data_IF_089589558897
#
_entry.id   IF_089589558897
#
_cell.length_a   1.000
_cell.length_b   1.000
_cell.length_c   1.000
_cell.angle_alpha   90.00
_cell.angle_beta   90.00
_cell.angle_gamma   90.00
#
_symmetry.space_group_name_H-M   'P 1'
#
loop_
_entity.id
_entity.type
_entity.pdbx_description
1 polymer ?
#
# COMPACT_ATOMS: atom_id res chain seq x y z
N UNK A 1 -30.45 -4.33 24.56
CA UNK A 1 -29.81 -3.09 24.77
C UNK A 1 -28.25 -2.79 24.65
N UNK A 2 -27.84 -4.11 25.90
CA UNK A 2 -26.25 -4.41 25.65
C UNK A 2 -25.78 -5.12 24.39
N UNK A 3 -26.38 -5.62 23.84
CA UNK A 3 -25.53 -5.61 22.35
C UNK A 3 -25.51 -4.77 21.57
N UNK A 4 -26.11 -3.54 21.45
CA UNK A 4 -25.72 -2.65 20.32
C UNK A 4 -24.46 -1.74 20.58
N UNK A 5 -23.91 -1.42 22.37
CA UNK A 5 -23.19 -1.09 22.37
C UNK A 5 -21.54 -1.69 22.34
N UNK A 6 -21.85 -3.21 22.21
CA UNK A 6 -20.26 -3.48 21.85
C UNK A 6 -20.20 -4.10 20.55
N UNK A 7 -21.08 -3.38 19.51
CA UNK A 7 -20.91 -3.47 18.36
C UNK A 7 -20.36 -2.30 17.45
N UNK A 8 -20.82 -1.32 18.40
CA UNK A 8 -20.21 0.26 17.70
C UNK A 8 -18.72 -0.03 17.70
N UNK A 9 -17.94 -0.26 18.95
CA UNK A 9 -16.19 -0.34 18.83
C UNK A 9 -16.18 -1.29 17.13
N UNK A 10 -16.71 -1.99 16.64
CA UNK A 10 -16.47 -2.79 15.70
C UNK A 10 -16.61 -2.17 13.99
N UNK A 11 -17.53 -1.64 14.37
CA UNK A 11 -18.47 -0.78 13.10
C UNK A 11 -17.87 0.44 12.68
N UNK A 12 -17.28 1.28 13.81
CA UNK A 12 -16.43 2.36 13.35
C UNK A 12 -14.92 2.29 12.66
N UNK A 13 -14.19 1.18 12.55
CA UNK A 13 -12.96 0.92 12.04
C UNK A 13 -12.92 -0.03 10.63
N UNK A 14 -14.35 -0.08 9.87
CA UNK A 14 -14.67 -1.14 9.12
C UNK A 14 -14.05 0.28 7.64
N UNK A 15 -14.20 1.75 7.85
CA UNK A 15 -14.04 2.50 6.86
C UNK A 15 -12.44 3.56 7.17
N UNK A 16 -11.51 3.06 7.87
CA UNK A 16 -10.16 3.46 8.02
C UNK A 16 -9.56 3.55 7.17
N UNK A 17 -9.08 4.52 6.27
CA UNK A 17 -8.39 4.61 5.04
C UNK A 17 -6.91 5.30 5.68
N UNK A 18 -5.90 4.92 5.21
CA UNK A 18 -4.28 5.33 5.43
C UNK A 18 -3.18 5.51 4.54
N UNK A 19 -3.53 6.83 3.84
CA UNK A 19 -2.42 7.08 3.20
C UNK A 19 -1.09 7.40 3.45
N UNK A 20 0.29 7.12 3.03
CA UNK A 20 1.26 7.27 3.08
C UNK A 20 1.82 7.77 1.72
N UNK A 21 2.58 8.72 2.13
CA UNK A 21 3.30 9.52 0.62
C UNK A 21 4.69 9.43 1.24
N UNK A 22 5.94 9.48 0.31
CA UNK A 22 7.71 8.86 0.69
C UNK A 22 8.24 9.51 -0.52
N UNK A 23 9.06 10.61 -0.70
CA UNK A 23 10.01 10.93 -1.56
C UNK A 23 11.38 10.50 -1.18
N UNK A 24 12.24 10.78 -2.38
CA UNK A 24 13.59 10.36 -2.20
C UNK A 24 13.99 9.36 -1.98
N UNK A 25 15.31 8.88 -1.24
CA UNK A 25 15.58 7.12 -1.69
C UNK A 25 16.23 7.17 -2.72
N UNK A 26 16.34 5.57 -3.21
CA UNK A 26 16.73 4.95 -4.33
C UNK A 26 15.90 3.35 -4.85
N UNK A 27 15.31 3.32 -5.90
CA UNK A 27 14.97 1.99 -6.72
C UNK A 27 16.32 1.29 -6.81
N UNK A 28 16.74 0.54 -6.36
CA UNK A 28 17.89 -0.34 -7.15
C UNK A 28 17.61 -1.76 -7.54
N UNK A 29 18.44 -2.27 -8.62
CA UNK A 29 18.32 -3.47 -8.96
C UNK A 29 19.16 -4.49 -7.98
N UNK A 30 18.16 -5.41 -7.35
CA UNK A 30 18.91 -6.47 -6.02
C UNK A 30 19.01 -7.24 -6.81
N UNK A 31 19.47 -8.55 -6.16
CA UNK A 31 19.82 -9.91 -6.15
C UNK A 31 18.71 -10.59 -7.07
N UNK A 32 18.63 -11.72 -7.98
CA UNK A 32 17.60 -12.83 -8.66
C UNK A 32 16.68 -11.35 -9.29
N UNK A 33 16.98 -10.61 -9.90
CA UNK A 33 16.31 -9.27 -10.82
C UNK A 33 15.15 -9.31 -9.83
N UNK A 34 15.32 -8.60 -8.81
CA UNK A 34 14.46 -7.75 -7.59
C UNK A 34 14.41 -6.31 -7.65
N UNK A 35 13.24 -5.37 -7.46
CA UNK A 35 13.69 -4.13 -7.13
C UNK A 35 13.74 -4.06 -5.71
N UNK A 36 14.55 -3.05 -5.28
CA UNK A 36 14.66 -2.57 -3.85
C UNK A 36 14.61 -1.30 -4.05
N UNK A 37 13.57 -0.69 -3.18
CA UNK A 37 13.53 0.87 -2.50
C UNK A 37 14.18 0.92 -1.12
N UNK A 38 15.56 1.77 -1.36
CA UNK A 38 16.20 2.15 0.28
C UNK A 38 16.34 3.60 0.57
N UNK A 39 16.44 3.62 1.49
CA UNK A 39 16.73 5.35 2.24
C UNK A 39 15.42 6.56 1.74
N UNK A 40 14.34 5.95 1.73
CA UNK A 40 13.26 6.97 1.32
C UNK A 40 13.04 7.78 2.67
N UNK A 41 11.93 9.01 2.23
CA UNK A 41 11.81 9.40 3.69
C UNK A 41 10.09 9.78 3.37
N UNK A 42 9.28 9.02 4.50
CA UNK A 42 8.09 9.36 4.56
C UNK A 42 7.77 10.53 4.98
N UNK A 43 6.78 11.16 4.09
CA UNK A 43 6.52 12.71 4.31
C UNK A 43 5.49 13.03 4.91
N UNK A 44 4.45 12.47 4.44
CA UNK A 44 3.16 12.62 4.99
C UNK A 44 2.50 11.29 5.33
N UNK A 45 1.79 11.43 6.37
CA UNK A 45 0.61 10.54 6.35
C UNK A 45 -0.76 10.81 6.65
N UNK A 46 -1.56 9.87 6.04
CA UNK A 46 -3.30 10.80 6.29
C UNK A 46 -3.81 9.61 6.42
N UNK A 47 -4.62 9.64 7.95
CA UNK A 47 -5.48 9.09 8.26
C UNK A 47 -6.78 9.58 8.48
N UNK A 48 -8.14 8.90 7.49
CA UNK A 48 -9.13 8.82 7.82
C UNK A 48 -9.78 10.60 7.26
N UNK A 49 -8.77 10.87 6.27
CA UNK A 49 -8.59 12.63 5.91
C UNK A 49 -8.24 13.43 6.24
N UNK A 50 -7.15 12.99 7.74
CA UNK A 50 -6.44 13.88 8.63
C UNK A 50 -5.29 13.61 8.25
N UNK A 51 -4.36 14.55 7.66
CA UNK A 51 -3.21 14.90 7.37
C UNK A 51 -1.86 15.49 8.34
N UNK A 52 -1.03 14.58 8.47
CA UNK A 52 0.02 14.39 8.90
C UNK A 52 1.26 14.74 8.23
N UNK A 53 2.10 15.70 8.78
CA UNK A 53 3.47 16.28 7.96
C UNK A 53 3.09 17.48 6.72
N UNK A 54 4.01 16.59 5.71
CA UNK A 54 4.01 17.58 4.33
C UNK A 54 5.04 17.31 3.51
N UNK A 55 5.16 17.69 2.31
CA UNK A 55 6.43 17.41 1.55
C UNK A 55 7.57 18.37 2.24
N UNK A 56 9.25 17.28 2.32
CA UNK A 56 10.07 17.65 3.06
C UNK A 56 9.88 17.29 4.40
N UNK A 57 9.13 16.51 5.08
CA UNK A 57 9.03 16.31 6.22
C UNK A 57 9.62 15.30 6.23
N UNK A 58 10.33 14.93 7.48
CA UNK A 58 11.00 13.38 7.91
C UNK A 58 9.87 12.62 8.91
N UNK A 59 8.89 11.89 8.66
CA UNK A 59 8.10 11.05 9.39
C UNK A 59 8.59 9.74 9.66
N UNK A 60 9.47 9.40 8.73
CA UNK A 60 10.54 8.06 9.05
C UNK A 60 10.44 7.31 7.24
N UNK A 61 10.44 5.97 6.81
CA UNK A 61 10.97 5.72 5.95
C UNK A 61 10.25 4.58 5.14
N UNK A 62 9.84 4.67 4.27
CA UNK A 62 8.81 3.13 3.09
C UNK A 62 10.24 2.67 2.25
N UNK A 63 10.09 1.35 2.59
CA UNK A 63 11.35 0.31 2.22
C UNK A 63 10.69 -1.02 1.37
N UNK A 64 11.24 -1.09 0.52
CA UNK A 64 10.40 -2.54 -0.42
C UNK A 64 11.29 -3.41 -1.00
N UNK A 65 11.30 -4.45 -1.09
CA UNK A 65 11.59 -5.99 -2.28
C UNK A 65 10.63 -6.16 -3.17
N UNK A 66 10.81 -6.38 -4.79
CA UNK A 66 9.25 -6.42 -5.06
C UNK A 66 10.30 -8.40 -5.30
N UNK A 67 9.67 -9.17 -5.70
CA UNK A 67 9.32 -10.56 -6.66
C UNK A 67 10.68 -10.51 -7.69
N UNK A 68 11.22 -11.68 -8.21
CA UNK A 68 11.74 -11.78 -9.34
C UNK A 68 10.82 -11.24 -10.63
N UNK A 69 11.98 -10.58 -11.50
CA UNK A 69 11.49 -10.51 -12.78
C UNK A 69 10.42 -11.61 -13.28
N UNK A 70 9.54 -11.48 -13.83
CA UNK A 70 8.56 -12.32 -14.32
C UNK A 70 8.81 -12.57 -16.06
N UNK A 71 8.53 -11.06 -16.29
CA UNK A 71 8.43 -11.03 -18.19
C UNK A 71 8.66 -9.53 -18.17
N UNK A 72 9.13 -9.16 -19.29
CA UNK A 72 9.85 -7.72 -19.92
C UNK A 72 11.05 -8.20 -19.70
N UNK A 73 11.86 -6.48 -19.73
CA UNK A 73 13.38 -6.30 -18.93
C UNK A 73 13.04 -5.19 -17.81
N UNK A 74 14.48 -4.42 -17.40
CA UNK A 74 14.49 -3.91 -16.13
C UNK A 74 14.55 -1.99 -17.16
N UNK A 75 15.16 -2.11 -18.18
CA UNK A 75 15.10 -0.95 -18.81
C UNK A 75 13.43 -0.78 -19.80
N UNK A 76 13.25 -1.32 -20.17
CA UNK A 76 11.63 -1.23 -21.14
C UNK A 76 10.60 -1.26 -20.01
N UNK A 77 10.74 -1.91 -18.90
CA UNK A 77 9.55 -2.51 -18.08
C UNK A 77 9.61 -3.57 -18.42
N UNK A 78 8.70 -3.85 -17.02
CA UNK A 78 8.15 -5.60 -17.07
C UNK A 78 7.36 -5.69 -15.78
N UNK A 79 7.06 -7.05 -15.28
CA UNK A 79 6.21 -7.35 -14.25
C UNK A 79 7.25 -8.43 -13.34
N UNK A 80 7.38 -8.14 -12.23
CA UNK A 80 7.87 -9.09 -11.16
C UNK A 80 6.92 -9.84 -10.63
N UNK A 81 7.21 -11.08 -9.95
CA UNK A 81 6.36 -12.15 -8.93
C UNK A 81 5.34 -10.79 -7.68
N UNK A 82 4.57 -11.40 -7.71
CA UNK A 82 4.43 -11.33 -5.90
C UNK A 82 5.06 -11.69 -4.98
N UNK A 83 4.96 -11.42 -3.91
CA UNK A 83 5.87 -11.80 -2.76
C UNK A 83 6.39 -9.96 -2.29
N UNK A 84 7.82 -10.73 -2.06
CA UNK A 84 8.38 -9.74 -1.75
C UNK A 84 8.36 -9.41 -0.16
N UNK A 85 8.48 -8.02 0.10
CA UNK A 85 8.69 -7.39 1.59
C UNK A 85 7.72 -5.78 1.16
N UNK A 86 7.26 -4.89 1.94
CA UNK A 86 6.65 -3.76 2.29
C UNK A 86 6.44 -3.31 3.59
N UNK A 87 7.56 -2.44 4.00
CA UNK A 87 7.38 -1.84 5.27
C UNK A 87 7.51 -0.12 4.97
N UNK A 88 6.51 0.35 5.96
CA UNK A 88 6.19 1.28 6.06
C UNK A 88 6.73 1.75 7.50
N UNK A 89 7.82 2.74 8.01
CA UNK A 89 8.11 2.58 9.47
C UNK A 89 8.31 4.58 9.53
N UNK A 90 7.55 4.52 11.11
CA UNK A 90 7.45 5.87 11.71
C UNK A 90 8.96 6.39 12.48
N UNK A 91 9.31 7.41 12.58
CA UNK A 91 10.51 7.82 13.16
C UNK A 91 10.04 8.24 14.96
N UNK A 92 8.34 8.68 15.08
CA UNK A 92 8.37 9.41 16.41
C UNK A 92 7.78 10.52 16.35
N UNK A 93 8.07 11.21 15.15
CA UNK A 93 7.78 12.48 15.00
C UNK A 93 6.62 13.24 14.72
N UNK A 94 5.82 14.29 14.92
CA UNK A 94 4.69 14.87 15.18
C UNK A 94 3.73 13.66 15.56
N UNK A 95 3.67 13.27 16.47
CA UNK A 95 2.32 12.44 17.01
C UNK A 95 2.19 11.18 16.32
N UNK A 96 3.29 10.87 15.05
CA UNK A 96 3.42 9.49 14.62
C UNK A 96 4.06 8.24 15.33
N UNK A 97 3.47 7.14 15.56
CA UNK A 97 4.59 6.18 16.43
C UNK A 97 6.18 5.78 15.71
N UNK A 98 6.82 5.54 16.99
CA UNK A 98 8.06 5.27 16.45
C UNK A 98 8.03 3.54 16.35
N UNK A 99 8.70 3.03 14.93
CA UNK A 99 8.00 1.47 14.43
C UNK A 99 7.78 1.02 13.41
N UNK A 100 7.05 0.41 13.25
CA UNK A 100 6.66 -0.54 11.96
C UNK A 100 4.90 0.27 12.25
N UNK A 101 4.49 1.43 10.63
CA UNK A 101 3.60 1.66 10.87
C UNK A 101 2.65 0.94 9.75
N UNK A 102 3.33 0.07 9.26
CA UNK A 102 2.84 -1.24 7.67
C UNK A 102 3.71 -2.20 7.87
N UNK A 103 3.52 -2.68 7.79
CA UNK A 103 4.21 -4.33 7.02
C UNK A 103 3.32 -5.37 6.33
N UNK A 104 4.20 -5.73 5.39
CA UNK A 104 3.05 -6.48 4.23
C UNK A 104 4.14 -6.67 3.01
N UNK A 105 3.70 -7.33 1.89
CA UNK A 105 3.87 -7.76 1.28
C UNK A 105 2.99 -7.02 -0.47
N UNK A 106 3.84 -7.97 -1.79
CA UNK A 106 2.94 -7.59 -2.70
C UNK A 106 1.94 -8.88 -2.98
N UNK A 107 0.54 -8.72 -3.15
CA UNK A 107 -0.28 -9.91 -3.15
C UNK A 107 -0.26 -10.23 -4.52
N UNK A 108 -0.40 -9.19 -5.43
CA UNK A 108 -0.33 -9.37 -6.94
C UNK A 108 1.13 -9.09 -7.53
N UNK A 109 1.46 -9.92 -8.59
CA UNK A 109 2.37 -9.34 -9.33
C UNK A 109 2.57 -7.71 -9.42
N UNK A 110 3.53 -7.25 -9.83
CA UNK A 110 4.41 -5.84 -9.47
C UNK A 110 4.81 -5.33 -11.08
N UNK A 111 3.72 -4.30 -11.62
CA UNK A 111 3.82 -3.59 -12.73
C UNK A 111 5.14 -2.40 -12.74
N UNK A 112 6.15 -2.78 -13.50
CA UNK A 112 7.29 -1.96 -13.63
C UNK A 112 6.97 -1.05 -15.24
N UNK A 113 6.81 -0.24 -15.13
CA UNK A 113 6.40 0.91 -16.71
C UNK A 113 7.03 1.86 -16.67
N UNK A 114 7.86 1.65 -17.81
CA UNK A 114 9.10 2.33 -18.38
C UNK A 114 8.20 3.91 -19.96
N UNK A 115 8.81 4.76 -19.17
CA UNK A 115 7.76 5.91 -20.11
C UNK A 115 9.04 6.74 -20.92
N UNK A 116 9.18 6.61 -22.02
CA UNK A 116 10.66 7.57 -22.96
C UNK A 116 9.52 8.82 -23.41
N UNK A 117 9.84 9.86 -22.98
CA UNK A 117 9.97 11.01 -23.49
C UNK A 117 11.49 11.81 -24.64
N UNK A 118 11.04 12.08 -25.63
CA UNK A 118 12.31 12.17 -25.99
C UNK A 118 12.51 14.01 -26.15
N UNK A 119 11.46 14.67 -26.01
CA UNK A 119 11.14 15.83 -25.84
C UNK A 119 11.86 16.38 -24.61
N UNK A 120 12.12 15.06 -23.41
CA UNK A 120 12.64 15.56 -21.74
C UNK A 120 14.13 15.88 -22.16
N UNK A 121 14.59 16.21 -20.84
CA UNK A 121 15.87 17.15 -20.72
C UNK A 121 16.48 17.80 -22.09
N UNK A 122 15.78 18.96 -22.27
CA UNK A 122 16.05 19.62 -23.20
C UNK A 122 16.33 19.32 -24.81
N UNK A 123 15.21 17.68 -24.82
CA UNK A 123 15.54 17.23 -26.17
C UNK A 123 16.46 15.95 -26.48
N UNK A 124 17.00 15.60 -25.30
CA UNK A 124 18.34 14.70 -25.09
C UNK A 124 16.96 13.58 -25.08
N UNK A 125 16.10 13.53 -24.28
CA UNK A 125 15.06 12.42 -23.95
C UNK A 125 15.13 11.88 -22.49
N UNK A 126 14.40 11.55 -21.86
CA UNK A 126 14.17 11.30 -20.13
C UNK A 126 13.27 10.00 -20.35
N UNK A 127 14.14 9.43 -19.68
CA UNK A 127 13.42 7.57 -19.09
C UNK A 127 12.82 7.80 -17.43
N UNK A 128 11.58 7.74 -17.62
CA UNK A 128 11.23 7.79 -16.01
C UNK A 128 10.48 6.13 -15.96
N UNK A 129 10.18 6.34 -14.67
CA UNK A 129 9.15 4.81 -14.47
C UNK A 129 8.32 4.85 -13.29
N UNK A 130 7.48 3.83 -13.24
CA UNK A 130 6.24 4.01 -12.33
C UNK A 130 6.07 2.35 -11.86
N UNK A 131 6.76 2.03 -10.96
CA UNK A 131 6.10 0.84 -10.24
C UNK A 131 4.99 0.76 -9.44
N UNK A 132 4.08 0.12 -9.81
CA UNK A 132 2.74 -0.29 -9.48
C UNK A 132 2.59 -1.68 -8.79
N UNK A 133 1.95 -1.94 -7.39
CA UNK A 133 1.33 -3.15 -7.19
C UNK A 133 0.35 -2.97 -5.89
N UNK A 134 -0.42 -4.12 -5.93
CA UNK A 134 -1.31 -4.42 -4.68
C UNK A 134 -0.76 -5.03 -3.76
N UNK A 135 -1.00 -4.39 -2.51
CA UNK A 135 -0.16 -4.88 -0.74
C UNK A 135 -1.28 -5.58 -0.34
N UNK A 136 -1.01 -6.18 0.66
CA UNK A 136 -1.54 -7.30 1.63
C UNK A 136 -0.56 -7.08 2.92
N UNK A 137 -1.52 -6.75 3.89
CA UNK A 137 -0.34 -7.04 5.62
C UNK A 137 -1.06 -6.50 6.88
N UNK A 138 -0.08 -6.07 7.76
CA UNK A 138 -1.16 -5.37 8.38
C UNK A 138 -0.07 -4.10 8.95
N UNK A 139 -1.28 -3.56 9.62
CA UNK A 139 -1.50 -1.79 10.42
C UNK A 139 -0.25 -2.20 12.00
N UNK A 140 0.11 -0.96 12.14
CA UNK A 140 0.83 -1.24 13.62
C UNK A 140 0.03 -1.52 14.81
N UNK A 141 -1.02 -1.65 14.32
CA UNK A 141 -2.15 -2.01 15.77
C UNK A 141 -2.54 -3.75 15.75
N UNK A 142 -1.83 -4.41 14.22
CA UNK A 142 -2.37 -5.78 14.30
C UNK A 142 -3.10 -5.96 13.05
N UNK A 143 -4.35 -4.98 12.55
CA UNK A 143 -5.16 -4.94 12.10
C UNK A 143 -4.66 -5.67 10.72
N UNK A 144 -5.14 -6.72 9.69
CA UNK A 144 -5.11 -6.92 8.59
C UNK A 144 -5.65 -6.01 7.39
N UNK A 145 -5.04 -5.59 6.83
CA UNK A 145 -5.27 -4.73 5.49
C UNK A 145 -4.72 -4.80 4.19
N UNK A 146 -5.65 -4.31 3.19
CA UNK A 146 -5.02 -4.46 1.99
C UNK A 146 -4.85 -3.11 0.78
N UNK A 147 -4.23 -2.86 0.25
CA UNK A 147 -3.76 -1.34 -0.81
C UNK A 147 -3.01 -1.89 -1.82
N UNK A 148 -2.77 -0.65 -2.13
CA UNK A 148 -2.04 -0.42 -3.20
C UNK A 148 -0.84 0.60 -3.18
N UNK A 149 0.41 0.11 -3.71
CA UNK A 149 1.33 1.57 -3.98
C UNK A 149 1.50 2.04 -5.71
N UNK A 150 1.83 3.23 -5.48
CA UNK A 150 2.53 3.76 -7.20
C UNK A 150 3.73 4.35 -6.75
N UNK A 151 4.94 3.99 -7.24
CA UNK A 151 6.35 4.71 -7.02
C UNK A 151 7.03 5.65 -8.06
N UNK A 152 6.64 6.64 -8.50
CA UNK A 152 7.56 7.10 -9.23
C UNK A 152 9.13 7.88 -9.48
N UNK A 153 9.43 7.73 -10.54
CA UNK A 153 10.86 7.98 -10.81
C UNK A 153 11.34 9.38 -11.00
N UNK A 154 12.40 9.74 -10.82
CA UNK A 154 13.17 10.69 -11.69
C UNK A 154 13.40 10.15 -13.18
N UNK A 155 14.16 10.98 -13.91
CA UNK A 155 15.09 10.65 -15.07
C UNK A 155 15.92 9.70 -14.76
N UNK A 156 16.54 8.64 -15.22
CA UNK A 156 17.24 8.12 -14.79
C UNK A 156 18.90 8.55 -15.78
N UNK A 157 19.64 8.53 -15.08
CA UNK A 157 20.79 9.66 -15.21
C UNK A 157 21.31 9.19 -16.55
N UNK A 158 21.81 9.84 -17.42
CA UNK A 158 22.43 10.45 -18.27
C UNK A 158 21.20 10.01 -19.74
N UNK A 159 19.83 10.23 -19.25
CA UNK A 159 18.77 9.73 -20.35
C UNK A 159 18.83 8.45 -21.28
N UNK A 160 19.57 7.34 -20.36
CA UNK A 160 19.25 6.18 -20.24
C UNK A 160 18.39 5.03 -19.80
N UNK A 161 17.99 3.99 -20.10
CA UNK A 161 16.55 3.21 -19.91
C UNK A 161 17.69 2.71 -18.46
N UNK A 162 16.65 1.99 -17.33
CA UNK A 162 17.06 1.67 -16.10
C UNK A 162 18.01 0.43 -15.92
N UNK A 163 19.02 0.50 -15.38
CA UNK A 163 20.14 -0.62 -15.45
C UNK A 163 20.57 -1.04 -13.93
N UNK A 164 20.43 0.01 -13.34
CA UNK A 164 20.90 -0.36 -11.52
C UNK A 164 20.42 0.24 -10.30
N UNK A 165 20.57 1.84 -10.78
CA UNK A 165 19.15 2.74 -9.74
C UNK A 165 19.06 3.54 -10.72
N UNK A 166 17.61 4.02 -9.90
CA UNK A 166 17.20 5.72 -10.17
C UNK A 166 16.52 6.28 -9.20
N UNK A 167 16.32 7.54 -8.64
CA UNK A 167 16.02 8.13 -7.37
C UNK A 167 14.30 7.80 -7.61
N UNK A 168 13.78 7.88 -6.82
CA UNK A 168 12.38 8.13 -6.48
C UNK A 168 12.30 9.65 -6.27
N UNK A 169 10.76 9.74 -7.20
CA UNK A 169 10.86 10.87 -7.14
C UNK A 169 9.80 11.51 -6.00
N UNK A 170 8.32 10.23 -5.95
CA UNK A 170 7.34 10.63 -4.93
C UNK A 170 6.92 9.03 -4.91
N UNK A 171 5.99 8.51 -3.92
CA UNK A 171 5.56 8.03 -3.79
C UNK A 171 4.54 7.62 -2.85
N UNK A 172 3.15 7.08 -3.62
CA UNK A 172 2.05 7.37 -2.47
C UNK A 172 1.68 5.62 -2.37
N UNK A 173 1.58 5.47 -0.95
CA UNK A 173 0.37 4.17 -0.79
C UNK A 173 -0.85 3.99 0.30
N UNK A 174 -1.86 3.21 -0.35
CA UNK A 174 -3.03 3.41 0.28
C UNK A 174 -3.00 2.55 0.90
N UNK A 175 -3.74 2.03 2.22
CA UNK A 175 -4.22 0.58 2.60
C UNK A 175 -5.71 1.24 3.24
N UNK A 176 -6.31 0.19 2.99
CA UNK A 176 -7.97 0.05 3.63
C UNK A 176 -7.66 -0.95 4.97
N UNK A 177 -8.71 -0.97 5.93
CA UNK A 177 -8.96 -2.17 6.78
C UNK A 177 -10.18 -2.88 5.70
N UNK A 178 -10.24 -4.11 5.72
CA UNK A 178 -10.94 -4.92 5.11
C UNK A 178 -12.67 -5.47 6.01
N UNK A 179 -13.78 -4.30 5.69
CA UNK A 179 -14.84 -4.42 6.83
C UNK A 179 -14.57 -5.54 7.65
N UNK A 180 -14.49 -5.93 8.98
CA UNK A 180 -14.91 -6.93 9.40
C UNK A 180 -15.99 -7.73 9.86
N UNK A 181 -17.63 -6.74 9.44
CA UNK A 181 -18.62 -7.02 10.29
C UNK A 181 -19.70 -7.09 9.20
N UNK A 182 -20.03 -6.63 8.10
CA UNK A 182 -21.11 -7.04 7.50
C UNK A 182 -21.30 -7.91 6.63
N UNK A 183 -20.93 -8.89 6.33
CA UNK A 183 -21.32 -10.38 5.76
C UNK A 183 -21.56 -11.09 7.24
N UNK A 184 -20.82 -11.36 8.42
CA UNK A 184 -21.07 -11.59 9.47
C UNK A 184 -22.03 -11.16 10.04
N UNK A 185 -22.62 -9.80 9.95
CA UNK A 185 -23.98 -9.54 10.89
C UNK A 185 -24.86 -9.97 9.84
N UNK A 186 -25.18 -9.67 8.34
CA UNK A 186 -26.21 -10.33 6.80
C UNK A 186 -26.26 -11.51 7.76
N UNK A 187 -25.44 -12.51 7.72
CA UNK A 187 -25.48 -13.73 7.89
C UNK A 187 -25.60 -14.25 9.22
N UNK A 188 -26.14 -13.76 10.08
CA UNK A 188 -26.26 -13.97 11.27
C UNK A 188 -28.04 -13.49 11.54
N UNK A 189 -27.87 -12.38 10.90
CA UNK A 189 -28.86 -11.88 10.87
C UNK A 189 -30.39 -12.26 10.41
N UNK A 190 -30.08 -13.39 9.32
CA UNK A 190 -30.88 -14.00 8.28
C UNK A 190 -30.51 -15.23 9.10
N UNK A 191 -30.22 -15.88 9.75
CA UNK A 191 -30.02 -16.96 10.78
C UNK A 191 -30.85 -16.51 11.56
N UNK A 192 -31.36 -15.27 12.44
CA UNK A 192 -32.01 -15.23 13.22
C UNK A 192 -33.71 -14.66 12.92
N UNK A 193 -33.37 -14.37 11.34
CA UNK A 193 -35.00 -14.19 11.47
C UNK A 193 -35.48 -15.55 10.84
N UNK A 194 -34.52 -16.25 10.57
CA UNK A 194 -35.34 -18.08 9.81
C UNK A 194 -35.56 -18.66 11.29
N UNK A 195 -34.64 -18.28 11.92
CA UNK A 195 -35.20 -19.31 13.54
C UNK A 195 -36.62 -18.29 14.21
N UNK A 196 -36.62 -17.53 14.38
CA UNK A 196 -38.17 -16.53 14.61
C UNK A 196 -38.99 -16.95 13.37
N UNK A 197 -38.75 -17.17 12.17
CA UNK A 197 -39.76 -17.68 11.28
C UNK A 197 -40.46 -18.98 11.72
N UNK A 198 -39.29 -20.03 12.04
CA UNK A 198 -39.70 -21.38 12.68
C UNK A 198 -40.21 -21.29 14.07
N UNK A 199 -39.90 -19.98 14.60
CA UNK A 199 -40.54 -20.10 16.31
C UNK A 199 -41.86 -19.95 15.71
N UNK A 200 -42.80 -18.86 14.73
CA UNK A 200 -44.05 -18.32 14.47
C UNK A 200 -44.86 -19.51 13.86
N UNK A 201 -44.05 -20.59 12.90
CA UNK A 201 -44.77 -21.42 12.88
C UNK A 201 -45.14 -22.87 13.84
N UNK A 202 -44.50 -22.63 14.33
CA UNK A 202 -44.70 -23.75 15.53
C UNK A 202 -46.12 -23.51 16.82
N UNK A 203 -46.37 -22.43 16.83
CA UNK A 203 -47.28 -21.49 17.87
C UNK A 203 -48.85 -21.64 17.27
N UNK A 204 -48.70 -22.01 15.70
CA UNK A 204 -49.90 -22.01 14.74
C UNK A 204 -50.84 -23.56 14.86
N UNK A 205 -49.96 -24.60 15.61
CA UNK A 205 -50.75 -25.73 15.85
C UNK A 205 -51.61 -26.51 17.22
#
# INVERSE_FOLDING_TARGET
MALLALALPLAAWADSTSIFSDYGGKITLGAGNTLWLSNSTLDSFTLDGVTTGGKGFNLGSVNFTTGGLISGSMGGGGVFASGGSFTVMGNGTNGLANGVLFSGTFSNPVDWIATWNPAGDGGKGNWTYVLTGALSGTLSDGSPVSGATAQFTFDVPGSKPFSKSVRLSSGVTTVTVPEPGTLALFGTGMVGLVGLMRRALKTKT
#
